data_IF_409949450023
#
_entry.id   IF_409949450023
#
_cell.length_a   1.000
_cell.length_b   1.000
_cell.length_c   1.000
_cell.angle_alpha   90.00
_cell.angle_beta   90.00
_cell.angle_gamma   90.00
#
_symmetry.space_group_name_H-M   'P 1'
#
loop_
_entity.id
_entity.type
_entity.pdbx_description
1 polymer ?
#
# COMPACT_ATOMS: atom_id res chain seq x y z
N UNK A 1 19.62 -12.36 17.35
CA UNK A 1 18.52 -12.42 17.00
C UNK A 1 18.03 -12.73 16.63
N UNK A 2 17.26 -12.21 16.61
CA UNK A 2 16.32 -12.38 16.49
C UNK A 2 15.64 -12.81 15.60
N UNK A 3 16.03 -12.53 15.20
CA UNK A 3 14.97 -12.87 14.75
C UNK A 3 14.09 -12.66 14.85
N UNK A 4 13.40 -12.08 14.89
CA UNK A 4 12.23 -11.98 14.57
C UNK A 4 11.84 -11.49 13.66
N UNK A 5 11.44 -12.78 12.73
CA UNK A 5 10.86 -12.52 11.29
C UNK A 5 9.32 -12.08 11.41
N UNK A 6 8.47 -12.43 11.58
CA UNK A 6 7.47 -11.91 11.72
C UNK A 6 6.84 -11.68 13.22
N UNK A 7 7.09 -10.19 13.33
CA UNK A 7 6.14 -9.51 14.21
C UNK A 7 5.32 -8.44 13.76
N UNK A 8 3.91 -9.42 14.42
CA UNK A 8 2.24 -8.78 13.97
C UNK A 8 2.23 -7.14 13.87
N UNK A 9 3.06 -6.97 15.31
CA UNK A 9 2.79 -5.57 14.76
C UNK A 9 3.36 -4.74 14.16
N UNK A 10 4.66 -4.72 14.17
CA UNK A 10 5.69 -3.38 13.58
C UNK A 10 6.25 -4.26 12.17
N UNK A 11 6.07 -5.47 12.64
CA UNK A 11 6.53 -5.97 11.05
C UNK A 11 5.96 -7.07 10.48
N UNK A 12 4.58 -7.14 10.03
CA UNK A 12 3.55 -7.83 9.53
C UNK A 12 4.90 -8.84 8.43
N UNK A 13 3.89 -9.98 7.88
CA UNK A 13 4.80 -10.80 7.26
C UNK A 13 4.42 -10.08 6.00
N UNK A 14 3.36 -9.77 5.75
CA UNK A 14 2.93 -9.36 3.83
C UNK A 14 3.48 -8.04 3.75
N UNK A 15 4.20 -7.46 4.81
CA UNK A 15 4.75 -5.85 4.45
C UNK A 15 6.76 -6.66 4.73
N UNK A 16 6.91 -7.52 5.12
CA UNK A 16 8.47 -7.89 5.01
C UNK A 16 8.75 -9.04 4.01
N UNK A 17 8.04 -9.60 3.40
CA UNK A 17 8.18 -11.16 2.71
C UNK A 17 8.44 -10.34 1.01
N UNK A 18 8.48 -9.50 1.22
CA UNK A 18 9.09 -8.71 -0.36
C UNK A 18 10.31 -8.76 -0.42
N UNK A 19 10.69 -9.44 -1.94
CA UNK A 19 11.89 -9.83 -2.58
C UNK A 19 12.99 -8.74 -2.13
N UNK A 20 12.89 -7.78 -2.16
CA UNK A 20 13.76 -6.51 -2.45
C UNK A 20 13.94 -6.64 -1.18
N UNK A 21 14.00 -6.73 -0.10
CA UNK A 21 14.13 -6.82 1.73
C UNK A 21 13.47 -5.43 1.98
N UNK A 22 12.98 -4.42 1.18
CA UNK A 22 12.91 -3.37 1.67
C UNK A 22 10.86 -3.40 2.44
N UNK A 23 11.01 -3.04 3.54
CA UNK A 23 9.24 -2.91 3.96
C UNK A 23 9.07 -1.73 2.95
N UNK A 24 7.31 -2.08 3.02
CA UNK A 24 6.48 -1.32 2.12
C UNK A 24 6.11 0.13 3.09
N UNK A 25 6.54 0.12 4.50
CA UNK A 25 6.04 0.99 5.23
C UNK A 25 7.81 2.11 5.50
N UNK A 26 8.79 1.57 4.83
CA UNK A 26 9.78 2.71 4.45
C UNK A 26 9.40 3.47 3.44
N UNK A 27 8.58 3.42 2.53
CA UNK A 27 8.33 4.15 0.83
C UNK A 27 7.09 4.86 1.40
N UNK A 28 5.90 3.98 2.21
CA UNK A 28 4.79 4.87 1.92
C UNK A 28 4.56 5.90 3.13
N UNK A 29 5.77 6.29 4.41
CA UNK A 29 5.35 6.52 5.24
C UNK A 29 5.96 8.14 4.70
N UNK A 30 6.52 8.31 3.44
CA UNK A 30 6.62 9.67 3.10
C UNK A 30 5.61 10.09 2.09
N UNK A 31 4.57 9.36 1.57
CA UNK A 31 3.17 9.57 0.76
C UNK A 31 2.04 9.97 1.50
N UNK A 32 1.38 10.75 0.49
CA UNK A 32 0.07 11.15 1.58
C UNK A 32 -0.34 9.72 1.64
N UNK A 33 -2.27 10.46 2.35
CA UNK A 33 -2.34 8.83 2.67
C UNK A 33 -3.31 8.42 1.22
N UNK A 34 -3.76 8.89 0.85
CA UNK A 34 -4.29 8.08 -0.29
C UNK A 34 -3.09 7.40 -1.15
N UNK A 35 -2.01 7.88 -1.53
CA UNK A 35 -0.94 6.94 -2.29
C UNK A 35 -0.09 6.14 -1.58
N UNK A 36 0.42 6.67 -0.50
CA UNK A 36 0.62 5.73 0.96
C UNK A 36 -0.26 4.25 0.70
N UNK A 37 -1.81 4.23 1.01
CA UNK A 37 -2.56 2.86 0.85
C UNK A 37 -2.84 2.44 -0.54
N UNK A 38 -2.60 3.33 -1.83
CA UNK A 38 -2.35 2.44 -2.70
C UNK A 38 -1.47 1.62 -3.05
N UNK A 39 -0.07 2.51 -2.50
CA UNK A 39 0.77 1.41 -2.73
C UNK A 39 0.93 0.55 -1.62
N UNK A 40 0.45 0.49 -0.46
CA UNK A 40 0.47 -0.91 0.48
C UNK A 40 -0.32 -1.53 -0.46
N UNK A 41 -1.70 -1.43 -0.88
CA UNK A 41 -2.38 -2.36 -1.26
C UNK A 41 -1.88 -3.30 -2.65
N UNK A 42 -1.06 -2.15 -3.28
CA UNK A 42 -0.55 -2.95 -4.64
C UNK A 42 0.56 -4.16 -3.90
N UNK A 43 1.23 -3.19 -2.87
CA UNK A 43 2.63 -4.73 -2.03
C UNK A 43 1.95 -5.75 -1.50
N UNK A 44 0.76 -5.64 -0.90
CA UNK A 44 0.03 -6.61 -0.17
C UNK A 44 -0.25 -7.69 -1.80
N UNK A 45 -1.33 -7.20 -2.55
CA UNK A 45 -1.79 -8.05 -3.54
C UNK A 45 -0.48 -8.84 -4.32
N UNK A 46 0.65 -8.35 -3.97
CA UNK A 46 2.11 -8.90 -4.81
C UNK A 46 1.98 -10.19 -4.15
N UNK A 47 2.11 -10.29 -2.96
CA UNK A 47 2.66 -11.02 -1.47
C UNK A 47 1.78 -12.50 -1.32
N UNK A 48 0.22 -12.06 -1.51
CA UNK A 48 -1.49 -12.63 -1.47
C UNK A 48 -1.66 -13.53 -2.21
N UNK A 49 -2.51 -14.70 -2.01
CA UNK A 49 -3.12 -15.17 -2.88
C UNK A 49 -4.39 -14.64 -2.91
N UNK A 50 -5.20 -13.90 -2.60
CA UNK A 50 -6.43 -12.97 -2.70
C UNK A 50 -5.96 -11.72 -3.16
N UNK A 51 -5.84 -11.79 -4.31
CA UNK A 51 -5.16 -10.57 -4.69
C UNK A 51 -5.87 -9.53 -5.22
N UNK A 52 -7.38 -9.71 -5.60
CA UNK A 52 -8.59 -8.88 -6.27
C UNK A 52 -8.96 -8.26 -5.63
N UNK A 53 -9.10 -8.16 -3.98
CA UNK A 53 -9.71 -7.46 -3.13
C UNK A 53 -8.61 -6.37 -2.82
N UNK A 54 -7.47 -6.57 -2.92
CA UNK A 54 -6.51 -5.93 -2.36
C UNK A 54 -6.28 -4.67 -3.77
N UNK A 55 -6.42 -5.20 -5.01
CA UNK A 55 -6.35 -4.36 -6.03
C UNK A 55 -7.48 -3.48 -6.32
N UNK A 56 -8.52 -4.35 -6.06
CA UNK A 56 -9.91 -3.13 -5.72
C UNK A 56 -9.60 -2.11 -4.93
N UNK A 57 -8.98 -2.39 -3.45
CA UNK A 57 -8.58 -1.23 -2.42
C UNK A 57 -7.71 -0.27 -3.21
N UNK A 58 -6.48 -0.78 -3.57
CA UNK A 58 -5.86 -0.10 -4.63
C UNK A 58 -6.53 1.07 -5.22
N UNK A 59 -7.40 0.57 -6.32
CA UNK A 59 -7.84 1.88 -7.50
C UNK A 59 -9.08 2.73 -6.26
N UNK A 60 -9.74 1.96 -5.74
CA UNK A 60 -10.52 2.92 -4.52
C UNK A 60 -9.43 4.36 -3.83
N UNK A 61 -8.37 4.00 -3.50
CA UNK A 61 -7.40 4.97 -3.07
C UNK A 61 -6.67 6.00 -4.22
N UNK A 62 -6.75 5.19 -5.50
CA UNK A 62 -6.00 6.10 -6.40
C UNK A 62 -6.92 6.98 -7.11
N UNK A 63 -8.62 6.45 -7.05
CA UNK A 63 -9.49 7.35 -7.42
C UNK A 63 -10.08 8.68 -6.65
N UNK A 64 -9.76 8.07 -4.74
CA UNK A 64 -10.30 9.24 -4.15
C UNK A 64 -8.78 10.11 -4.20
N UNK A 65 -7.45 9.90 -4.57
CA UNK A 65 -6.71 10.62 -4.80
C UNK A 65 -6.55 11.50 -6.32
N UNK A 66 -7.24 11.23 -7.28
CA UNK A 66 -7.40 11.67 -8.53
C UNK A 66 -8.76 12.57 -8.30
N UNK A 67 -9.69 12.35 -7.47
CA UNK A 67 -10.57 12.86 -7.10
C UNK A 67 -9.73 14.36 -6.04
N UNK A 68 -8.87 14.28 -5.41
CA UNK A 68 -8.51 15.23 -4.61
C UNK A 68 -7.44 16.39 -5.36
N UNK A 69 -7.40 16.16 -6.57
CA UNK A 69 -6.42 16.29 -7.09
C UNK A 69 -7.23 17.41 -8.23
N UNK A 70 -8.44 16.91 -8.41
CA UNK A 70 -9.38 17.22 -10.03
C UNK A 70 -9.86 18.83 -9.93
N UNK A 71 -9.56 19.55 -10.84
CA UNK A 71 -10.78 20.65 -10.31
C UNK A 71 -12.21 20.34 -9.84
N UNK A 72 -12.31 21.21 -8.99
CA UNK A 72 -13.85 21.10 -8.09
C UNK A 72 -15.16 20.43 -8.94
N UNK A 73 -14.95 22.11 -9.92
CA UNK A 73 -16.03 22.28 -10.70
C UNK A 73 -16.20 21.30 -11.80
N UNK A 74 -15.42 19.97 -11.94
CA UNK A 74 -15.44 19.50 -12.76
C UNK A 74 -15.00 20.17 -14.18
N UNK A 75 -14.50 21.28 -14.16
CA UNK A 75 -14.00 22.12 -15.63
C UNK A 75 -12.83 21.36 -15.81
N UNK A 76 -12.49 20.99 -16.98
CA UNK A 76 -11.39 20.25 -16.91
C UNK A 76 -10.37 21.33 -18.42
#
# INVERSE_FOLDING_TARGET
MNEIINDPIEHPAHYTAHPSGVECIQITEHMNFCLGNAVKYIWRAGLKQDRIEDLKKAVWYLEREIARLSPKDGVI
#
